data_IF_804830255897
#
_entry.id   IF_804830255897
#
_cell.length_a   1.000
_cell.length_b   1.000
_cell.length_c   1.000
_cell.angle_alpha   90.00
_cell.angle_beta   90.00
_cell.angle_gamma   90.00
#
_symmetry.space_group_name_H-M   'P 1'
#
loop_
_entity.id
_entity.type
_entity.pdbx_description
1 polymer ?
#
# COMPACT_ATOMS: atom_id res chain seq x y z
N UNK A 1 -5.62 -15.78 -17.01
CA UNK A 1 -6.16 -15.93 -15.59
C UNK A 1 -6.40 -14.45 -14.57
N UNK A 2 -7.27 -14.30 -14.34
CA UNK A 2 -7.45 -13.20 -13.22
C UNK A 2 -7.90 -13.59 -11.49
N UNK A 3 -6.71 -13.16 -10.85
CA UNK A 3 -5.88 -12.51 -10.75
C UNK A 3 -4.87 -13.28 -11.50
N UNK A 4 -3.50 -13.10 -11.33
CA UNK A 4 -2.35 -13.88 -11.65
C UNK A 4 -1.99 -14.79 -10.66
N UNK A 5 -1.94 -14.45 -9.71
CA UNK A 5 -1.85 -15.18 -8.27
C UNK A 5 -3.62 -15.37 -7.93
N UNK A 6 -3.77 -16.54 -7.31
CA UNK A 6 -5.20 -16.66 -7.04
C UNK A 6 -4.84 -16.15 -5.15
N UNK A 7 -3.75 -16.90 -4.69
CA UNK A 7 -3.34 -16.39 -3.37
C UNK A 7 -1.86 -15.50 -3.67
N UNK A 8 -1.67 -14.26 -3.59
CA UNK A 8 -0.21 -13.62 -3.28
C UNK A 8 0.84 -14.54 -2.00
N UNK A 9 1.62 -15.17 -3.37
CA UNK A 9 2.99 -15.90 -2.66
C UNK A 9 2.15 -17.17 -2.18
N UNK A 10 1.24 -17.27 -1.85
CA UNK A 10 0.80 -18.61 -1.46
C UNK A 10 -0.40 -18.12 -0.17
N UNK A 11 0.28 -17.33 0.23
CA UNK A 11 -0.18 -16.65 1.36
C UNK A 11 -0.01 -15.27 1.92
N UNK A 12 -1.59 -14.59 1.65
CA UNK A 12 -1.41 -13.24 1.99
C UNK A 12 -1.05 -13.29 2.89
N UNK A 13 -0.86 -13.26 4.53
CA UNK A 13 -0.48 -13.25 5.74
C UNK A 13 0.84 -13.27 6.00
N UNK A 14 1.87 -14.00 5.12
CA UNK A 14 2.90 -13.01 4.73
C UNK A 14 3.58 -11.74 4.58
N UNK A 15 4.49 -11.26 5.03
CA UNK A 15 5.12 -10.22 4.76
C UNK A 15 5.02 -9.65 3.23
N UNK A 16 4.04 -8.54 3.12
CA UNK A 16 3.90 -8.16 1.38
C UNK A 16 4.49 -6.92 2.07
N UNK A 17 5.25 -6.64 0.63
CA UNK A 17 5.79 -4.88 0.72
C UNK A 17 4.44 -3.59 0.52
N UNK A 18 3.38 -4.51 -0.34
CA UNK A 18 2.12 -4.09 -0.64
C UNK A 18 1.91 -3.40 0.84
N UNK A 19 1.46 -4.25 1.85
CA UNK A 19 0.95 -3.83 3.03
C UNK A 19 1.96 -2.60 4.02
N UNK A 20 3.20 -3.03 4.30
CA UNK A 20 4.53 -2.36 4.67
C UNK A 20 4.32 -0.66 4.09
N UNK A 21 4.27 -0.78 2.60
CA UNK A 21 4.30 0.49 2.19
C UNK A 21 3.02 1.35 2.71
N UNK A 22 1.80 0.50 2.68
CA UNK A 22 0.53 1.22 2.42
C UNK A 22 0.40 1.68 3.98
N UNK A 23 0.71 0.75 5.37
CA UNK A 23 1.00 1.44 6.80
C UNK A 23 1.87 2.18 6.79
N UNK A 24 3.07 2.78 6.24
CA UNK A 24 4.14 3.59 6.25
C UNK A 24 3.37 4.76 5.74
N UNK A 25 2.18 5.11 4.74
CA UNK A 25 1.88 6.11 4.04
C UNK A 25 0.64 6.52 5.05
N UNK A 26 0.56 5.73 6.04
CA UNK A 26 -0.41 6.30 7.36
C UNK A 26 0.67 7.84 7.65
N UNK A 27 1.33 7.25 8.24
CA UNK A 27 2.47 8.49 8.83
C UNK A 27 2.23 9.90 8.25
N UNK A 28 2.83 10.15 6.82
CA UNK A 28 2.55 11.89 5.96
C UNK A 28 1.15 11.98 6.09
N UNK A 29 0.09 11.11 6.11
CA UNK A 29 -1.43 11.75 5.63
C UNK A 29 -1.08 11.65 7.52
N UNK A 30 -1.19 11.18 8.29
CA UNK A 30 -1.78 11.64 9.68
C UNK A 30 -1.20 12.94 10.12
N UNK A 31 0.16 13.14 10.19
CA UNK A 31 0.80 13.89 10.02
C UNK A 31 0.07 15.42 9.55
N UNK A 32 -0.28 15.56 8.71
CA UNK A 32 -1.59 16.77 8.12
C UNK A 32 -3.06 16.59 8.37
N UNK A 33 -3.36 15.51 8.87
CA UNK A 33 -4.68 15.49 9.42
C UNK A 33 -5.71 16.37 10.03
N UNK A 34 -6.83 17.08 10.35
CA UNK A 34 -7.40 17.90 10.87
C UNK A 34 -6.67 19.02 10.98
N UNK A 35 -5.72 19.13 9.91
CA UNK A 35 -5.00 21.18 9.45
C UNK A 35 -6.77 21.30 8.98
N UNK A 36 -6.95 21.00 7.74
CA UNK A 36 -8.39 21.72 7.00
C UNK A 36 -9.36 20.15 6.81
N UNK A 37 -10.20 20.61 8.36
CA UNK A 37 -11.40 19.30 8.35
C UNK A 37 -12.05 19.49 7.06
N UNK A 38 -12.71 20.41 6.43
CA UNK A 38 -13.36 20.35 5.02
C UNK A 38 -12.73 19.97 4.11
N UNK A 39 -11.19 19.54 4.07
CA UNK A 39 -10.56 19.67 2.86
C UNK A 39 -9.30 18.16 3.34
N UNK A 40 -9.78 17.30 4.11
CA UNK A 40 -9.08 16.14 4.46
C UNK A 40 -8.74 15.66 3.39
N UNK A 41 -7.86 14.74 2.90
CA UNK A 41 -6.97 13.82 1.52
C UNK A 41 -8.10 12.59 2.13
N UNK A 42 -9.53 12.28 2.63
CA UNK A 42 -10.11 10.86 3.18
C UNK A 42 -10.24 10.56 1.85
N UNK A 43 -10.11 10.12 1.04
CA UNK A 43 -9.55 9.18 -0.39
C UNK A 43 -8.70 8.90 -0.45
N UNK A 44 -7.18 9.12 0.30
CA UNK A 44 -6.26 8.52 0.67
C UNK A 44 -6.53 7.63 1.95
N UNK A 45 -7.25 8.31 2.81
CA UNK A 45 -7.08 7.05 3.84
C UNK A 45 -7.84 6.14 3.40
N UNK A 46 -8.66 6.01 2.52
CA UNK A 46 -9.50 4.81 2.17
C UNK A 46 -9.11 4.10 1.26
N UNK A 47 -8.37 5.10 0.74
CA UNK A 47 -7.34 4.18 -0.33
C UNK A 47 -6.36 3.08 0.11
N UNK A 48 -5.87 3.38 2.14
CA UNK A 48 -4.80 2.87 1.98
C UNK A 48 -5.56 1.87 2.82
N UNK A 49 -6.45 2.38 4.03
CA UNK A 49 -7.45 1.01 3.97
C UNK A 49 -7.88 -0.02 3.80
N UNK A 50 -8.97 0.46 2.97
CA UNK A 50 -9.33 -0.58 1.48
C UNK A 50 -8.68 -1.16 1.33
N UNK A 51 -7.04 -0.94 0.74
CA UNK A 51 -5.89 -1.79 0.30
C UNK A 51 -5.53 -3.01 1.12
N UNK A 52 -4.98 -2.46 2.43
CA UNK A 52 -4.86 -3.31 3.86
C UNK A 52 -5.88 -4.51 4.11
N UNK A 53 -7.31 -3.59 4.24
CA UNK A 53 -8.25 -4.96 4.17
C UNK A 53 -8.43 -6.09 2.80
N UNK A 54 -8.62 -5.51 1.54
CA UNK A 54 -8.46 -5.83 0.37
C UNK A 54 -7.54 -6.67 0.25
N UNK A 55 -6.34 -6.46 0.05
CA UNK A 55 -5.40 -7.36 0.44
C UNK A 55 -5.58 -8.21 1.59
N UNK A 56 -4.96 -7.78 2.25
CA UNK A 56 -4.64 -8.82 3.75
C UNK A 56 -6.02 -9.59 4.09
N UNK A 57 -7.09 -9.52 3.94
CA UNK A 57 -8.63 -9.95 4.34
C UNK A 57 -9.20 -10.76 3.48
N UNK A 58 -9.35 -9.48 1.96
CA UNK A 58 -10.44 -10.18 1.29
C UNK A 58 -9.81 -11.16 0.10
N UNK A 59 -8.16 -11.39 -0.37
CA UNK A 59 -8.07 -11.90 -1.81
C UNK A 59 -7.55 -13.00 -1.56
N UNK A 60 -7.54 -13.62 -0.73
CA UNK A 60 -7.34 -15.07 0.05
C UNK A 60 -8.58 -15.99 -0.51
N UNK A 61 -9.84 -15.40 0.23
CA UNK A 61 -11.08 -15.29 -0.04
C UNK A 61 -11.81 -15.31 -0.88
N UNK A 62 -11.57 -14.25 -1.71
CA UNK A 62 -12.46 -14.12 -3.29
C UNK A 62 -11.06 -13.33 -4.21
N UNK A 63 -10.54 -13.72 -4.83
CA UNK A 63 -9.20 -13.38 -5.34
C UNK A 63 -9.92 -12.41 -6.69
N UNK A 64 -10.52 -12.94 -7.46
CA UNK A 64 -11.24 -11.62 -8.17
C UNK A 64 -11.46 -10.23 -7.50
N UNK A 65 -12.12 -10.15 -6.47
CA UNK A 65 -12.53 -9.12 -5.31
C UNK A 65 -11.39 -8.72 -5.24
N UNK A 66 -11.01 -9.12 -4.15
CA UNK A 66 -9.63 -8.79 -3.83
C UNK A 66 -8.86 -8.23 -4.40
N UNK A 67 -8.26 -8.59 -5.92
CA UNK A 67 -7.12 -8.18 -6.80
C UNK A 67 -7.91 -6.90 -6.74
N UNK A 68 -9.17 -6.87 -7.11
CA UNK A 68 -9.45 -5.78 -8.30
C UNK A 68 -9.95 -4.29 -7.24
N UNK A 69 -9.98 -4.54 -5.91
CA UNK A 69 -10.04 -3.49 -4.80
C UNK A 69 -9.04 -3.36 -4.65
N UNK A 70 -8.10 -4.06 -4.17
CA UNK A 70 -6.45 -3.58 -4.08
C UNK A 70 -5.87 -2.80 -5.13
N UNK A 71 -6.31 -2.59 -6.33
CA UNK A 71 -5.73 -2.37 -7.47
C UNK A 71 -6.09 -0.80 -7.09
N UNK A 72 -7.57 -0.89 -7.34
CA UNK A 72 -8.57 0.71 -7.27
C UNK A 72 -8.22 1.27 -5.75
N UNK A 73 -7.67 0.66 -4.58
CA UNK A 73 -7.38 1.65 -3.42
C UNK A 73 -5.97 1.82 -3.93
N UNK A 74 -4.98 1.40 -4.25
CA UNK A 74 -3.44 1.64 -4.70
C UNK A 74 -3.98 3.17 -5.58
N UNK A 75 -4.81 2.56 -6.56
CA UNK A 75 -5.00 3.87 -7.88
C UNK A 75 -5.61 4.95 -6.79
N UNK A 76 -6.37 4.72 -5.96
CA UNK A 76 -6.35 6.16 -5.07
C UNK A 76 -5.28 6.97 -4.17
N UNK A 77 -4.51 5.87 -3.56
CA UNK A 77 -3.78 6.09 -2.81
C UNK A 77 -2.27 6.95 -3.98
N UNK A 78 -2.58 6.99 -4.78
CA UNK A 78 -1.00 7.56 -5.86
C UNK A 78 -1.99 8.68 -6.51
N UNK A 79 -3.31 8.38 -7.12
CA UNK A 79 -3.85 9.72 -7.48
C UNK A 79 -4.62 10.83 -6.69
N UNK A 80 -5.05 10.37 -5.99
CA UNK A 80 -6.00 11.22 -5.00
C UNK A 80 -5.54 12.24 -4.18
N UNK A 81 -4.21 12.40 -4.24
CA UNK A 81 -3.09 13.63 -3.83
C UNK A 81 -2.99 14.88 -4.75
N UNK A 82 -3.27 14.04 -6.03
CA UNK A 82 -2.78 15.18 -6.94
C UNK A 82 -4.31 15.69 -7.28
N UNK A 83 -5.44 15.87 -6.19
CA UNK A 83 -6.59 16.59 -7.07
C UNK A 83 -6.36 18.11 -6.34
N UNK A 84 -6.61 18.95 -7.48
CA UNK A 84 -6.23 20.58 -6.87
C UNK A 84 -6.89 20.54 -5.46
N UNK A 85 -8.08 20.40 -4.87
CA UNK A 85 -9.04 20.30 -3.80
C UNK A 85 -8.11 20.24 -2.42
N UNK A 86 -6.92 19.62 -2.77
CA UNK A 86 -5.96 18.89 -1.48
C UNK A 86 -4.62 19.51 -2.05
N UNK A 87 -4.45 19.68 -3.51
CA UNK A 87 -2.84 19.40 -3.50
C UNK A 87 -2.29 20.84 -3.17
N UNK A 88 -3.40 21.96 -3.04
CA UNK A 88 -2.95 23.19 -2.90
C UNK A 88 -3.01 23.46 -1.01
N UNK A 89 -3.16 23.05 -0.45
CA UNK A 89 -3.19 22.95 1.06
C UNK A 89 -2.34 21.90 1.81
N UNK A 90 -1.91 20.89 1.26
CA UNK A 90 -1.22 19.72 1.31
C UNK A 90 0.07 20.16 1.10
N UNK A 91 0.88 19.90 2.06
CA UNK A 91 2.53 20.30 1.85
C UNK A 91 2.98 19.16 1.08
N UNK A 92 3.76 19.82 -0.03
CA UNK A 92 4.57 19.03 -1.36
C UNK A 92 4.92 17.70 -0.81
N UNK A 93 6.01 17.76 0.21
CA UNK A 93 7.09 16.84 0.84
C UNK A 93 5.95 15.37 1.81
N UNK A 94 4.85 16.15 2.15
CA UNK A 94 4.24 14.97 2.50
C UNK A 94 3.00 14.24 1.36
N UNK A 95 2.61 14.79 0.67
CA UNK A 95 1.95 14.26 -0.06
C UNK A 95 2.78 13.55 -1.56
N UNK A 96 4.05 14.01 -2.23
CA UNK A 96 5.18 13.14 -2.44
C UNK A 96 5.55 11.99 -1.84
N UNK A 97 5.71 11.51 -0.54
CA UNK A 97 6.07 10.97 0.42
C UNK A 97 4.41 9.36 0.24
N UNK A 98 4.03 10.35 0.20
CA UNK A 98 2.59 9.48 0.13
C UNK A 98 2.51 8.80 -1.19
N UNK A 99 2.45 9.61 -2.66
CA UNK A 99 2.67 9.12 -3.90
C UNK A 99 3.87 7.76 -3.87
N UNK A 100 4.88 7.97 -3.67
CA UNK A 100 6.13 7.32 -3.51
C UNK A 100 6.09 6.15 -3.21
N UNK A 101 4.85 5.90 -1.72
CA UNK A 101 5.18 4.69 -1.20
C UNK A 101 3.81 4.23 -1.29
N UNK A 102 2.77 4.39 -2.37
CA UNK A 102 1.95 4.23 -3.13
C UNK A 102 2.44 3.13 -4.04
N UNK A 103 3.51 3.87 -5.05
CA UNK A 103 4.09 3.28 -6.42
C UNK A 103 5.26 1.86 -5.62
N UNK A 104 5.47 2.15 -4.44
CA UNK A 104 6.32 0.60 -3.99
C UNK A 104 5.53 0.02 -3.31
N UNK A 105 3.64 0.16 -3.09
CA UNK A 105 3.15 -0.90 -2.97
C UNK A 105 2.34 -1.48 -4.19
N UNK A 106 2.40 -0.40 -5.34
CA UNK A 106 2.00 -0.52 -6.57
C UNK A 106 3.02 -1.73 -7.36
N UNK A 107 3.84 -1.54 -7.04
CA UNK A 107 5.24 -2.68 -7.35
C UNK A 107 4.43 -4.11 -7.05
N UNK A 108 4.10 -4.56 -5.67
CA UNK A 108 3.74 -5.50 -5.59
C UNK A 108 2.27 -6.33 -5.72
N UNK A 109 1.45 -5.43 -5.61
CA UNK A 109 -0.09 -5.68 -6.19
C UNK A 109 -0.20 -5.96 -7.89
N UNK A 110 0.27 -5.31 -8.71
CA UNK A 110 0.62 -5.09 -10.28
C UNK A 110 1.51 -6.95 -10.37
N UNK A 111 2.45 -6.92 -9.52
CA UNK A 111 3.37 -8.64 -9.75
C UNK A 111 1.93 -9.74 -9.23
N UNK A 112 1.62 -9.54 -8.30
CA UNK A 112 0.38 -10.81 -8.04
C UNK A 112 -0.99 -10.68 -8.66
N UNK A 113 -1.40 -9.33 -9.29
CA UNK A 113 -2.59 -9.37 -9.92
C UNK A 113 -2.47 -9.44 -11.56
N UNK A 114 -1.48 -8.98 -12.09
CA UNK A 114 -1.45 -9.20 -13.36
C UNK A 114 0.34 -9.99 -14.00
N UNK A 115 0.77 -10.51 -13.03
CA UNK A 115 1.93 -11.28 -13.51
C UNK A 115 3.24 -10.62 -14.07
N UNK A 116 3.00 -9.05 -13.64
CA UNK A 116 4.46 -8.32 -14.12
C UNK A 116 5.66 -8.42 -13.60
N UNK A 117 6.78 -8.70 -14.16
CA UNK A 117 7.90 -8.52 -13.11
C UNK A 117 8.09 -6.60 -13.06
N UNK A 118 8.54 -6.73 -11.51
CA UNK A 118 8.45 -5.56 -10.83
C UNK A 118 9.38 -5.65 -9.86
N UNK A 119 10.56 -4.31 -9.85
CA UNK A 119 12.09 -4.75 -8.98
C UNK A 119 11.78 -4.79 -7.76
N UNK A 120 10.89 -4.32 -6.91
CA UNK A 120 10.97 -4.34 -5.57
C UNK A 120 10.46 -5.78 -5.01
N UNK A 121 9.55 -6.45 -5.54
CA UNK A 121 9.09 -7.56 -5.36
C UNK A 121 10.56 -8.85 -5.90
N UNK A 122 11.36 -7.85 -6.80
CA UNK A 122 12.38 -9.24 -7.46
C UNK A 122 13.32 -9.75 -5.64
N UNK A 123 13.64 -7.81 -5.71
CA UNK A 123 14.40 -7.36 -4.02
C UNK A 123 13.52 -8.44 -2.60
N UNK A 124 12.63 -8.17 -2.98
CA UNK A 124 12.07 -8.44 -1.91
C UNK A 124 11.98 -10.05 -1.67
N UNK A 125 11.74 -10.84 -2.78
CA UNK A 125 11.82 -12.60 -2.81
C UNK A 125 13.18 -12.78 -2.72
N UNK A 126 14.23 -11.97 -3.28
CA UNK A 126 15.70 -12.24 -2.61
C UNK A 126 16.29 -11.82 -1.52
N UNK A 127 15.39 -11.49 -0.55
CA UNK A 127 16.04 -11.25 0.75
C UNK A 127 15.81 -10.00 1.40
N UNK A 128 14.94 -9.38 0.63
CA UNK A 128 14.28 -8.03 1.60
C UNK A 128 13.52 -8.20 2.23
N UNK A 129 12.58 -9.22 2.01
CA UNK A 129 11.32 -9.41 3.47
C UNK A 129 12.17 -9.51 4.80
N UNK A 130 13.54 -10.58 4.84
CA UNK A 130 13.84 -10.83 5.59
C UNK A 130 14.38 -10.01 6.34
N UNK A 131 15.07 -8.82 6.13
CA UNK A 131 15.43 -8.34 6.49
C UNK A 131 14.73 -6.96 7.39
N UNK A 132 13.43 -6.98 6.51
CA UNK A 132 12.46 -6.19 7.24
C UNK A 132 12.27 -6.98 8.23
N UNK A 133 11.58 -8.21 8.38
CA UNK A 133 10.88 -9.08 9.95
C UNK A 133 11.86 -9.09 10.98
N UNK A 134 13.48 -9.05 10.42
CA UNK A 134 14.14 -9.14 11.76
C UNK A 134 14.52 -7.87 12.06
N UNK A 135 14.22 -6.53 11.42
CA UNK A 135 14.25 -5.20 11.69
C UNK A 135 12.91 -5.10 12.60
N UNK A 136 11.84 -5.51 12.50
CA UNK A 136 10.40 -5.38 13.02
C UNK A 136 11.09 -5.95 14.33
N UNK A 137 11.42 -7.46 14.29
CA UNK A 137 11.75 -7.97 16.08
C UNK A 137 12.82 -7.72 16.63
N UNK A 138 13.73 -6.82 15.55
CA UNK A 138 14.84 -6.22 17.20
C UNK A 138 13.94 -4.82 17.78
N UNK A 139 12.79 -4.12 16.86
CA UNK A 139 12.08 -3.03 17.46
C UNK A 139 11.22 -3.32 18.99
N UNK A 140 10.70 -4.76 17.99
CA UNK A 140 9.18 -5.12 19.11
C UNK A 140 10.84 -5.78 20.56
N UNK A 141 11.38 -6.30 20.33
CA UNK A 141 12.29 -6.68 21.35
C UNK A 141 13.12 -6.30 22.25
N UNK A 142 13.04 -4.97 21.35
CA UNK A 142 13.65 -3.86 22.52
C UNK A 142 12.67 -3.05 23.11
N UNK A 143 11.52 -3.16 23.19
CA UNK A 143 10.20 -2.63 24.02
C UNK A 143 9.41 -3.69 25.40
#
# INVERSE_FOLDING_TARGET
>A
MWPYHVVPDGNAALPHHYMTFLLAALVPLLIVWDDHRDREPWLVLCGILGGLASFGLVWARYPVIGATLSLVANALVILAPLRPAWSAFWPRRHRVAVILLGLGAADDVLQHAMGWPTPIDWVWKHGGRAVVVEAFGAVVGAV
#
